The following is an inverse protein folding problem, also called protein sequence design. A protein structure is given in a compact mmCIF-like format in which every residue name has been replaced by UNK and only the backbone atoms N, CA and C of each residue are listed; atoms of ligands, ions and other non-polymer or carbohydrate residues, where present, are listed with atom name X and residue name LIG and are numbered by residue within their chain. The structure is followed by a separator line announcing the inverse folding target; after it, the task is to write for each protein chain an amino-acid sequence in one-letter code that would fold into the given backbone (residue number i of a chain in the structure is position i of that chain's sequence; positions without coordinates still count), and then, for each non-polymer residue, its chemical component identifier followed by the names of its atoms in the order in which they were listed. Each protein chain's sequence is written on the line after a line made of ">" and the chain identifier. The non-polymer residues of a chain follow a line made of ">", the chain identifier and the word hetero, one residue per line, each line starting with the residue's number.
data_IF_072651466205
#
_entry.id   IF_072651466205
#
_cell.length_a   1.000
_cell.length_b   1.000
_cell.length_c   1.000
_cell.angle_alpha   90.00
_cell.angle_beta   90.00
_cell.angle_gamma   90.00
#
_symmetry.space_group_name_H-M   'P 1'
#
loop_
_entity.id
_entity.type
_entity.pdbx_description
1 polymer ?
#
# COMPACT_ATOMS: atom_id res chain seq x y z
N UNK A 1 32.63 15.27 -19.06
CA UNK A 1 32.18 16.45 -18.57
C UNK A 1 30.67 15.46 -17.09
N UNK A 2 31.02 14.56 -16.12
CA UNK A 2 30.03 14.50 -15.37
C UNK A 2 28.86 15.61 -14.95
N UNK A 3 28.11 15.99 -14.97
CA UNK A 3 27.47 17.33 -14.60
C UNK A 3 26.12 16.26 -13.82
N UNK A 4 26.50 16.87 -12.28
CA UNK A 4 25.65 16.45 -10.50
C UNK A 4 24.38 16.51 -11.14
N UNK A 5 23.63 15.53 -10.87
CA UNK A 5 22.35 15.64 -10.34
C UNK A 5 22.17 15.14 -9.20
N UNK A 6 22.55 15.60 -7.97
CA UNK A 6 22.48 15.16 -6.83
C UNK A 6 21.08 15.85 -6.28
N UNK A 7 20.22 14.77 -6.20
CA UNK A 7 18.65 15.16 -5.37
C UNK A 7 17.71 14.23 -5.94
N UNK A 8 17.65 12.96 -5.51
CA UNK A 8 16.89 12.25 -6.11
C UNK A 8 17.31 10.73 -5.99
N UNK A 9 18.15 9.78 -4.49
CA UNK A 9 18.21 8.57 -4.54
C UNK A 9 17.63 8.55 -2.71
N UNK A 10 16.47 9.21 -2.72
CA UNK A 10 15.81 8.92 -1.37
C UNK A 10 14.85 7.17 -0.90
N UNK A 11 15.07 6.78 -2.56
CA UNK A 11 13.99 5.65 -2.61
C UNK A 11 14.60 5.09 -4.05
N UNK A 12 14.13 4.25 -3.86
CA UNK A 12 14.46 2.59 -5.26
C UNK A 12 13.26 1.92 -5.21
N UNK A 13 12.82 1.66 -6.65
CA UNK A 13 11.99 1.04 -6.93
C UNK A 13 12.40 -0.32 -7.26
N UNK A 14 11.84 -1.20 -6.66
CA UNK A 14 12.13 -2.80 -6.75
C UNK A 14 11.50 -3.68 -8.45
N UNK A 15 11.50 -4.97 -8.41
CA UNK A 15 11.29 -5.32 -9.48
C UNK A 15 9.64 -5.46 -10.30
N UNK A 16 8.99 -5.18 -8.61
CA UNK A 16 7.89 -5.17 -8.33
C UNK A 16 6.94 -3.74 -8.89
N UNK A 17 7.78 -3.10 -8.90
CA UNK A 17 7.58 -1.27 -8.97
C UNK A 17 7.21 -0.67 -7.58
N UNK A 18 7.76 -1.23 -6.52
CA UNK A 18 7.39 -0.88 -5.25
C UNK A 18 8.13 -0.22 -4.93
N UNK A 19 7.94 0.76 -4.15
CA UNK A 19 8.91 2.42 -3.56
C UNK A 19 9.15 1.71 -2.46
N UNK A 20 10.51 1.28 -1.96
CA UNK A 20 11.58 1.17 -1.42
C UNK A 20 11.54 2.25 -0.29
N UNK A 21 11.41 2.78 1.35
CA UNK A 21 12.16 3.37 1.70
C UNK A 21 13.61 3.01 2.13
N UNK A 22 14.07 4.27 2.07
CA UNK A 22 15.37 4.41 2.66
C UNK A 22 15.27 3.83 4.49
N UNK A 23 15.66 2.59 4.88
CA UNK A 23 15.80 2.10 6.10
C UNK A 23 17.65 2.16 6.89
N UNK A 24 17.38 1.78 7.70
CA UNK A 24 19.04 0.59 8.34
C UNK A 24 18.89 -0.40 7.98
N UNK A 25 20.27 -1.25 7.57
CA UNK A 25 20.29 -2.12 7.34
C UNK A 25 19.29 -3.46 7.48
N UNK A 26 19.69 -3.64 9.39
CA UNK A 26 18.68 -4.77 9.95
C UNK A 26 17.65 -4.63 9.50
N UNK A 27 16.32 -3.27 9.04
CA UNK A 27 15.12 -3.37 8.85
C UNK A 27 14.78 -3.43 7.43
N UNK A 28 15.80 -3.55 6.15
CA UNK A 28 15.84 -3.81 4.65
C UNK A 28 14.86 -4.62 4.49
N UNK A 29 14.48 -5.90 4.97
CA UNK A 29 14.15 -6.92 4.37
C UNK A 29 12.53 -6.62 5.20
N UNK A 30 12.63 -6.32 5.95
CA UNK A 30 11.22 -5.89 6.78
C UNK A 30 10.39 -4.88 5.36
N UNK A 31 10.89 -3.74 5.26
CA UNK A 31 11.30 -2.56 4.57
C UNK A 31 10.49 -3.04 2.80
N UNK A 32 11.30 -3.77 2.13
CA UNK A 32 10.93 -4.61 1.20
C UNK A 32 9.19 -5.20 1.16
N UNK A 33 9.61 -6.39 2.33
CA UNK A 33 8.46 -7.53 2.45
C UNK A 33 7.18 -6.65 2.39
N UNK A 34 6.71 -5.01 3.28
CA UNK A 34 5.81 -4.44 3.51
C UNK A 34 5.53 -3.62 2.03
N UNK A 35 6.41 -3.23 1.94
CA UNK A 35 6.27 -2.02 0.84
C UNK A 35 5.71 -3.01 -0.68
N UNK A 36 5.92 -4.29 -0.80
CA UNK A 36 5.88 -5.24 -1.55
C UNK A 36 4.37 -5.31 -1.87
N UNK A 37 3.66 -5.84 -0.24
CA UNK A 37 2.77 -6.33 -0.26
C UNK A 37 1.10 -5.36 -0.08
N UNK A 38 2.05 -3.81 0.41
CA UNK A 38 1.00 -2.23 0.07
C UNK A 38 1.10 -2.29 -0.93
N UNK A 39 2.46 -2.70 -2.21
CA UNK A 39 2.26 -1.83 -3.38
C UNK A 39 0.95 -2.95 -4.25
N UNK A 40 1.09 -4.37 -4.00
CA UNK A 40 0.35 -5.55 -4.63
C UNK A 40 -1.18 -5.06 -4.05
N UNK A 41 -1.47 -4.66 -2.83
CA UNK A 41 -3.41 -3.93 -2.67
C UNK A 41 -3.29 -2.77 -3.34
N UNK A 42 -2.46 -2.13 -3.41
CA UNK A 42 -2.37 -0.99 -3.97
C UNK A 42 -2.79 -1.19 -5.74
N UNK A 43 -2.23 -1.83 -6.06
CA UNK A 43 -2.61 -1.95 -7.68
C UNK A 43 -3.95 -2.68 -7.67
N UNK A 44 -4.09 -3.88 -6.96
CA UNK A 44 -5.57 -4.62 -6.91
C UNK A 44 -6.45 -3.27 -6.81
N UNK A 45 -6.62 -2.71 -5.78
CA UNK A 45 -7.97 -1.54 -5.50
C UNK A 45 -7.16 -0.53 -6.57
N UNK A 46 -6.62 -0.27 -7.33
CA UNK A 46 -6.49 0.17 -8.64
C UNK A 46 -7.00 0.18 -9.27
N UNK A 47 -6.88 -1.39 -10.24
CA UNK A 47 -7.58 -1.99 -10.51
C UNK A 47 -8.78 -2.39 -10.74
N UNK A 48 -9.54 -2.90 -9.57
CA UNK A 48 -10.79 -2.65 -9.44
C UNK A 48 -11.43 -1.37 -9.63
N UNK A 49 -10.94 -0.43 -8.78
CA UNK A 49 -11.44 1.03 -9.18
C UNK A 49 -11.94 1.44 -10.53
N UNK A 50 -10.88 1.67 -11.18
CA UNK A 50 -10.25 1.90 -12.43
C UNK A 50 -10.17 0.54 -13.57
N UNK A 51 -10.90 -0.07 -14.05
CA UNK A 51 -10.77 -1.21 -14.88
C UNK A 51 -10.51 -0.97 -16.59
N UNK A 52 -9.14 -0.80 -16.90
CA UNK A 52 -8.49 -0.52 -17.78
C UNK A 52 -9.60 -1.13 -19.34
N UNK A 53 -10.30 -1.63 -19.24
CA UNK A 53 -11.28 -1.50 -20.19
C UNK A 53 -12.64 -0.77 -19.79
N UNK A 54 -12.87 0.05 -19.06
CA UNK A 54 -13.56 0.55 -18.80
C UNK A 54 -13.17 2.27 -18.55
N UNK A 55 -12.14 2.88 -18.47
CA UNK A 55 -11.36 4.19 -18.50
C UNK A 55 -10.64 4.06 -20.02
N UNK A 56 -9.88 5.37 -19.90
CA UNK A 56 -9.17 6.11 -20.61
C UNK A 56 -8.10 7.10 -19.87
N UNK A 57 -7.05 6.99 -20.15
CA UNK A 57 -6.06 8.34 -19.51
C UNK A 57 -5.39 9.16 -20.52
N UNK A 58 -5.97 10.40 -20.33
CA UNK A 58 -5.44 11.34 -21.16
C UNK A 58 -4.73 12.54 -20.26
N UNK A 59 -3.80 13.24 -21.13
CA UNK A 59 -2.98 13.78 -20.30
C UNK A 59 -3.84 14.66 -19.83
N UNK A 60 -2.88 15.97 -18.20
CA UNK A 60 -3.79 16.67 -17.99
C UNK A 60 -3.42 17.73 -19.11
N UNK A 61 -4.20 18.32 -18.68
CA UNK A 61 -4.05 20.04 -18.96
C UNK A 61 -3.12 21.46 -18.51
N UNK A 62 -2.44 21.09 -17.30
CA UNK A 62 -1.74 21.64 -16.69
C UNK A 62 -0.56 20.49 -16.38
N UNK A 63 0.59 21.55 -16.99
CA UNK A 63 1.83 20.47 -17.08
C UNK A 63 2.51 19.94 -15.47
N UNK A 64 2.70 18.96 -15.17
CA UNK A 64 3.35 18.46 -13.94
C UNK A 64 2.35 17.67 -12.90
N UNK A 65 1.15 17.25 -13.68
CA UNK A 65 0.06 17.07 -12.91
C UNK A 65 -0.08 15.33 -13.57
N UNK A 66 -1.01 14.60 -12.86
CA UNK A 66 -1.11 13.27 -13.17
C UNK A 66 -2.21 13.16 -14.07
N UNK A 67 -2.02 11.65 -15.53
CA UNK A 67 -3.12 11.91 -16.21
C UNK A 67 -4.41 11.94 -15.89
N UNK A 68 -5.23 12.33 -16.24
CA UNK A 68 -7.08 12.23 -16.09
C UNK A 68 -7.61 10.82 -15.82
N UNK A 69 -8.38 9.97 -15.56
CA UNK A 69 -9.08 9.13 -15.70
C UNK A 69 -10.62 9.56 -15.75
N UNK A 70 -10.77 9.02 -17.54
CA UNK A 70 -11.95 9.43 -18.13
C UNK A 70 -12.99 8.39 -18.49
N UNK A 71 -13.94 8.12 -18.33
CA UNK A 71 -15.04 6.78 -18.05
C UNK A 71 -15.39 6.88 -19.30
N UNK A 72 -15.06 5.74 -20.20
CA UNK A 72 -15.34 5.65 -21.68
C UNK A 72 -17.35 5.74 -21.06
N UNK A 73 -18.00 5.87 -22.51
CA UNK A 73 -19.42 6.53 -22.67
C UNK A 73 -20.07 5.37 -21.91
N UNK A 74 -19.66 3.85 -22.31
CA UNK A 74 -20.50 2.74 -21.89
C UNK A 74 -20.32 2.15 -20.69
N UNK A 75 -19.27 2.61 -19.97
CA UNK A 75 -19.27 1.75 -18.53
C UNK A 75 -19.26 3.03 -17.69
N UNK A 76 -20.00 4.29 -17.63
CA UNK A 76 -19.76 5.85 -17.06
C UNK A 76 -20.56 5.08 -15.49
N UNK A 77 -21.76 4.92 -15.82
CA UNK A 77 -22.95 4.32 -14.74
C UNK A 77 -22.16 3.31 -13.83
N UNK A 78 -21.55 2.45 -14.24
CA UNK A 78 -20.85 0.98 -13.79
C UNK A 78 -19.70 1.63 -12.89
N UNK A 79 -18.92 2.37 -13.25
CA UNK A 79 -17.92 3.34 -12.40
C UNK A 79 -17.91 4.23 -11.50
N UNK A 80 -18.87 4.95 -11.87
CA UNK A 80 -20.18 5.52 -11.03
C UNK A 80 -19.84 5.10 -9.26
N UNK A 81 -20.35 3.14 -9.40
CA UNK A 81 -20.62 2.34 -8.64
C UNK A 81 -19.22 2.15 -7.63
N UNK A 82 -17.97 2.50 -8.34
CA UNK A 82 -16.76 1.76 -8.04
C UNK A 82 -16.41 2.60 -7.20
N UNK A 83 -16.52 2.65 -5.99
CA UNK A 83 -15.83 4.14 -4.99
C UNK A 83 -15.26 2.57 -3.99
N UNK A 84 -14.48 3.22 -2.94
CA UNK A 84 -13.71 2.69 -2.21
C UNK A 84 -14.60 2.25 -0.86
N UNK A 85 -15.68 3.26 -0.56
CA UNK A 85 -16.55 2.63 0.53
C UNK A 85 -17.55 1.10 -0.32
N UNK A 86 -17.57 1.22 -1.65
CA UNK A 86 -18.55 0.03 -1.76
C UNK A 86 -17.58 -1.08 -2.20
N UNK A 87 -16.26 -0.91 -2.40
CA UNK A 87 -15.26 -2.18 -2.31
C UNK A 87 -15.29 -2.40 -0.88
N UNK A 88 -14.47 -1.90 0.21
CA UNK A 88 -14.56 -2.36 1.31
C UNK A 88 -16.37 -3.06 2.29
N UNK A 89 -17.42 -1.95 1.48
CA UNK A 89 -19.03 -2.81 1.79
C UNK A 89 -18.90 -4.21 1.13
N UNK A 90 -18.02 -4.56 0.13
CA UNK A 90 -18.71 -5.46 -0.53
C UNK A 90 -17.35 -6.83 0.26
N UNK A 91 -16.26 -6.21 0.53
CA UNK A 91 -15.30 -6.96 1.04
C UNK A 91 -14.88 -8.33 0.18
N UNK A 92 -14.22 -8.38 -1.09
CA UNK A 92 -14.46 -9.62 -1.46
C UNK A 92 -13.24 -9.77 -1.29
N UNK A 93 -12.99 -11.54 -1.18
CA UNK A 93 -12.20 -12.44 -0.80
C UNK A 93 -10.81 -12.06 -1.34
N UNK A 94 -10.60 -11.35 -2.59
CA UNK A 94 -9.01 -10.98 -2.78
C UNK A 94 -8.65 -10.00 -2.28
N UNK A 95 -9.38 -8.82 -1.49
CA UNK A 95 -9.33 -7.98 -0.76
C UNK A 95 -9.08 -8.60 0.63
N UNK A 96 -9.93 -9.12 1.37
CA UNK A 96 -9.50 -9.61 2.51
C UNK A 96 -8.35 -10.84 2.41
N UNK A 97 -7.60 -11.36 1.71
CA UNK A 97 -6.19 -11.96 1.19
C UNK A 97 -5.13 -10.94 1.09
N UNK A 98 -5.27 -9.62 0.09
CA UNK A 98 -4.42 -9.01 0.19
C UNK A 98 -4.44 -7.92 1.59
N UNK A 99 -5.00 -7.99 2.50
CA UNK A 99 -4.82 -6.93 3.67
C UNK A 99 -4.24 -8.11 4.58
N UNK A 100 -4.87 -9.34 4.64
CA UNK A 100 -3.73 -10.37 5.75
C UNK A 100 -2.55 -10.71 5.19
N UNK A 101 -1.76 -10.41 4.22
CA UNK A 101 -0.60 -10.45 3.73
C UNK A 101 -0.22 -9.00 3.84
N UNK A 102 -0.81 -8.36 4.01
CA UNK A 102 -0.07 -6.95 4.51
C UNK A 102 0.18 -6.72 6.14
N UNK A 103 -0.80 -7.57 6.49
CA UNK A 103 -0.55 -7.67 8.29
C UNK A 103 0.61 -8.57 8.69
N UNK A 104 0.64 -9.42 7.92
CA UNK A 104 1.36 -10.44 8.16
C UNK A 104 2.92 -10.21 8.09
N UNK A 105 2.89 -9.07 6.80
CA UNK A 105 4.77 -8.51 6.51
C UNK A 105 4.70 -7.26 7.83
N UNK A 106 3.76 -6.94 8.18
CA UNK A 106 3.77 -5.64 9.38
C UNK A 106 4.59 -6.52 10.71
N UNK A 107 3.55 -7.57 11.00
CA UNK A 107 3.86 -8.23 12.25
C UNK A 107 4.80 -8.95 12.35
N UNK A 108 5.27 -9.36 11.37
CA UNK A 108 6.87 -9.89 10.60
C UNK A 108 7.64 -8.83 11.52
N UNK A 109 7.88 -7.52 11.09
CA UNK A 109 8.25 -6.53 11.43
C UNK A 109 8.60 -6.09 12.77
N UNK A 110 7.29 -6.42 13.53
CA UNK A 110 7.09 -6.17 14.60
C UNK A 110 7.30 -7.70 15.84
N UNK A 111 8.54 -8.35 14.76
CA UNK A 111 8.63 -10.01 15.43
C UNK A 111 7.77 -10.63 15.97
N UNK A 112 6.73 -10.89 16.06
CA UNK A 112 5.21 -11.17 16.18
C UNK A 112 5.40 -12.74 15.77
N UNK A 113 5.23 -13.79 16.77
CA UNK A 113 5.50 -15.14 16.60
C UNK A 113 4.12 -15.34 15.87
N UNK A 114 2.73 -14.54 16.43
CA UNK A 114 1.41 -15.51 15.28
C UNK A 114 1.48 -15.15 14.06
N UNK A 115 0.68 -15.43 13.37
CA UNK A 115 0.12 -14.48 11.99
C UNK A 115 -0.71 -13.52 12.50
N UNK A 116 -0.44 -12.58 12.23
CA UNK A 116 -1.69 -10.86 12.35
C UNK A 116 -3.31 -11.18 12.15
N UNK A 117 -3.62 -12.33 11.23
CA UNK A 117 -4.90 -13.25 11.42
C UNK A 117 -5.46 -13.88 12.30
N UNK A 118 -4.39 -14.45 13.23
CA UNK A 118 -4.78 -15.33 14.41
C UNK A 118 -5.05 -14.54 15.45
N UNK A 119 -4.27 -13.03 15.73
CA UNK A 119 -3.93 -12.26 16.93
C UNK A 119 -5.78 -11.75 16.71
N UNK A 120 -6.13 -11.67 17.66
CA UNK A 120 -7.30 -11.18 18.11
C UNK A 120 -7.16 -9.63 18.19
N UNK A 121 -8.32 -8.34 18.18
CA UNK A 121 -7.84 -7.07 18.39
C UNK A 121 -7.21 -6.37 20.00
N UNK A 122 -7.84 -7.21 20.83
CA UNK A 122 -7.00 -6.75 22.37
C UNK A 122 -5.93 -7.43 22.24
N UNK A 123 -5.18 -8.34 21.88
CA UNK A 123 -3.89 -8.86 22.02
C UNK A 123 -3.05 -8.10 21.53
N UNK A 124 -3.60 -7.62 20.28
CA UNK A 124 -2.79 -6.80 19.40
C UNK A 124 -2.72 -5.21 20.26
N UNK A 125 -3.95 -4.63 20.38
CA UNK A 125 -4.01 -3.63 21.56
C UNK A 125 -2.72 -3.40 22.26
N UNK A 126 -2.67 -4.98 23.51
CA UNK A 126 -1.60 -5.18 24.75
C UNK A 126 -0.41 -5.05 24.27
N UNK A 127 -0.14 -5.53 22.68
CA UNK A 127 1.33 -5.63 22.38
C UNK A 127 1.74 -3.95 21.88
N UNK A 128 1.06 -3.26 21.56
CA UNK A 128 1.33 -2.50 21.20
C UNK A 128 1.29 -1.51 22.53
N UNK A 129 0.37 -1.09 23.22
CA UNK A 129 0.38 -0.83 24.75
C UNK A 129 2.00 -1.00 25.54
N UNK A 130 2.45 -1.96 25.41
CA UNK A 130 3.34 -2.58 26.09
C UNK A 130 4.07 -1.81 25.67
N UNK A 131 4.25 -1.63 24.21
CA UNK A 131 5.65 -1.30 22.98
C UNK A 131 5.88 0.35 23.42
N UNK A 132 4.45 1.30 23.65
CA UNK A 132 4.50 2.57 24.02
C UNK A 132 5.08 2.53 25.56
N UNK A 133 4.66 2.19 26.49
CA UNK A 133 4.91 2.12 27.80
C UNK A 133 6.73 2.01 27.91
N UNK A 134 7.15 1.26 26.85
CA UNK A 134 8.40 0.79 27.26
C UNK A 134 9.46 2.04 26.66
N UNK A 135 8.79 3.22 25.63
CA UNK A 135 9.37 4.43 25.16
C UNK A 135 9.25 4.98 26.14
N UNK A 136 7.92 5.68 26.43
CA UNK A 136 7.76 6.61 27.67
C UNK A 136 8.77 6.24 28.61
N UNK A 137 9.42 5.09 28.96
CA UNK A 137 10.19 5.10 30.33
C UNK A 137 11.61 5.78 29.96
N UNK A 138 11.62 5.67 28.84
CA UNK A 138 12.90 6.26 28.49
C UNK A 138 13.28 7.70 28.54
N UNK A 139 12.64 8.48 28.15
CA UNK A 139 12.23 10.43 28.40
C UNK A 139 12.44 10.71 29.70
#
# INVERSE_FOLDING_TARGET
>A
MRQSSIYIKLTFIDTSGAIIPTVAAEYRDHAIAIAEAAFQLNQLRENWLNPPEWIERVPEVVAGYPDRIIAKPAFAAQLKQRTLTNLYNKKPAWLVNAHVKLDQSVAAAYGWENDAAELNEAEILQRLLALNLTWGKCA
#
